data_IF_216867079070
#
_entry.id   IF_216867079070
#
_cell.length_a   1.000
_cell.length_b   1.000
_cell.length_c   1.000
_cell.angle_alpha   90.00
_cell.angle_beta   90.00
_cell.angle_gamma   90.00
#
_symmetry.space_group_name_H-M   'P 1'
#
loop_
_entity.id
_entity.type
_entity.pdbx_description
1 polymer ?
#
# COMPACT_ATOMS: atom_id res chain seq x y z
N UNK A 1 6.79 14.24 0.56
CA UNK A 1 7.28 13.33 2.21
C UNK A 1 8.76 12.83 1.93
N UNK A 2 8.99 12.52 2.90
CA UNK A 2 10.01 11.61 2.66
C UNK A 2 9.85 10.28 4.17
N UNK A 3 10.06 8.95 3.44
CA UNK A 3 9.86 7.53 4.61
C UNK A 3 10.22 6.77 4.39
N UNK A 4 11.71 6.38 5.63
CA UNK A 4 12.80 5.45 5.27
C UNK A 4 12.49 4.41 5.21
N UNK A 5 13.22 4.00 5.17
CA UNK A 5 13.50 2.09 5.58
C UNK A 5 12.79 1.94 7.11
N UNK A 6 13.16 2.02 7.80
CA UNK A 6 12.51 1.39 8.80
C UNK A 6 11.22 2.14 9.76
N UNK A 7 11.10 3.47 8.86
CA UNK A 7 9.34 3.87 9.25
C UNK A 7 8.58 3.44 8.24
N UNK A 8 9.14 2.71 7.62
CA UNK A 8 7.68 1.74 6.03
C UNK A 8 7.75 0.36 7.05
N UNK A 9 8.86 0.20 7.57
CA UNK A 9 9.18 -1.20 8.19
C UNK A 9 8.02 -1.63 9.02
N UNK A 10 8.31 0.33 10.26
CA UNK A 10 6.99 0.32 11.26
C UNK A 10 6.24 0.17 11.00
N UNK A 11 5.20 0.97 9.96
CA UNK A 11 4.21 1.09 9.00
C UNK A 11 3.95 -0.08 8.83
N UNK A 12 4.20 -1.00 8.34
CA UNK A 12 4.00 -2.55 7.83
C UNK A 12 3.72 -3.43 9.29
N UNK A 13 4.32 -3.21 10.38
CA UNK A 13 4.18 -4.26 11.57
C UNK A 13 3.20 -3.45 12.32
N UNK A 14 2.81 -2.24 11.93
CA UNK A 14 1.83 -1.85 12.83
C UNK A 14 0.16 -1.91 12.26
N UNK A 15 0.20 -1.75 10.90
CA UNK A 15 -0.46 -2.63 9.95
C UNK A 15 -1.27 -4.28 10.07
N UNK A 16 0.34 -4.86 10.36
CA UNK A 16 0.05 -6.45 10.26
C UNK A 16 -0.75 -6.60 11.69
N UNK A 17 -0.08 -5.88 12.88
CA UNK A 17 -0.49 -5.90 14.27
C UNK A 17 -2.38 -5.57 14.42
N UNK A 18 -2.25 -4.83 13.81
CA UNK A 18 -3.78 -4.21 13.99
C UNK A 18 -4.83 -5.16 13.50
N UNK A 19 -4.68 -5.82 12.33
CA UNK A 19 -5.76 -6.64 11.20
C UNK A 19 -5.05 -7.97 11.59
N UNK A 20 -4.09 -8.94 12.03
CA UNK A 20 -3.58 -10.01 12.42
C UNK A 20 -3.57 -9.73 14.06
N UNK A 21 -4.17 -9.66 14.68
CA UNK A 21 -3.86 -9.58 16.41
C UNK A 21 -3.50 -10.56 16.81
N UNK A 22 -3.61 -12.02 16.29
CA UNK A 22 -3.00 -13.27 16.86
C UNK A 22 -2.12 -13.80 16.60
N UNK A 23 -1.23 -12.68 15.20
CA UNK A 23 -0.25 -13.97 15.37
C UNK A 23 0.99 -13.17 15.56
N UNK A 24 1.17 -13.93 16.96
CA UNK A 24 2.58 -13.52 17.48
C UNK A 24 3.89 -13.31 17.05
N UNK A 25 4.28 -14.53 15.68
CA UNK A 25 5.45 -14.33 15.25
C UNK A 25 4.99 -14.15 13.84
N UNK A 26 5.80 -13.10 13.54
CA UNK A 26 6.13 -13.04 11.68
C UNK A 26 7.46 -13.94 12.28
N UNK A 27 7.11 -15.28 10.77
CA UNK A 27 7.71 -15.96 9.89
C UNK A 27 7.71 -17.11 9.21
N UNK A 28 7.17 -17.73 8.19
CA UNK A 28 7.56 -19.64 8.12
C UNK A 28 8.85 -19.59 7.68
N UNK A 29 8.85 -21.01 7.41
CA UNK A 29 9.79 -21.91 6.87
C UNK A 29 8.65 -22.53 5.50
N UNK A 30 9.79 -22.60 4.58
CA UNK A 30 9.34 -23.56 3.58
C UNK A 30 10.16 -25.17 3.87
N UNK A 31 9.73 -26.21 4.19
CA UNK A 31 9.53 -27.68 4.37
C UNK A 31 9.46 -27.63 6.12
N UNK A 32 8.77 -26.64 6.17
CA UNK A 32 7.60 -27.00 8.08
C UNK A 32 7.85 -25.86 8.79
N UNK A 33 6.37 -25.23 9.19
CA UNK A 33 6.39 -24.36 9.63
C UNK A 33 6.49 -23.19 10.35
N UNK A 34 5.93 -21.49 10.26
CA UNK A 34 4.80 -21.29 10.46
C UNK A 34 4.21 -19.99 10.45
N UNK A 35 3.43 -19.17 10.09
CA UNK A 35 3.24 -17.88 8.78
C UNK A 35 2.80 -16.46 9.78
N UNK A 36 3.74 -16.01 8.98
CA UNK A 36 3.04 -14.56 8.43
C UNK A 36 4.46 -13.97 7.69
N UNK A 37 3.84 -13.59 6.31
CA UNK A 37 4.74 -12.63 5.24
C UNK A 37 3.77 -12.81 4.21
N UNK A 38 4.36 -10.38 3.65
CA UNK A 38 3.48 -10.56 2.44
C UNK A 38 4.09 -11.99 1.60
N UNK A 39 3.50 -12.34 0.81
CA UNK A 39 3.72 -13.14 -0.91
C UNK A 39 4.10 -12.30 -1.84
N UNK A 40 4.95 -12.97 -2.57
CA UNK A 40 5.47 -11.83 -4.28
C UNK A 40 4.46 -11.62 -4.72
N UNK A 41 3.70 -12.19 -4.99
CA UNK A 41 2.02 -11.87 -5.78
C UNK A 41 1.30 -10.87 -5.11
N UNK A 42 1.41 -10.83 -3.64
CA UNK A 42 1.07 -9.74 -2.95
C UNK A 42 1.31 -8.44 -3.05
N UNK A 43 2.85 -8.54 -3.06
CA UNK A 43 3.74 -7.53 -2.95
C UNK A 43 3.59 -6.73 -4.38
N UNK A 44 3.36 -7.68 -5.68
CA UNK A 44 3.32 -7.18 -7.24
C UNK A 44 1.96 -6.70 -6.77
N UNK A 45 0.68 -7.14 -6.61
CA UNK A 45 -0.43 -6.67 -6.30
C UNK A 45 -0.60 -5.16 -5.09
N UNK A 46 0.17 -5.18 -4.39
CA UNK A 46 0.15 -4.13 -3.40
C UNK A 46 0.87 -2.68 -4.43
N UNK A 47 2.19 -2.90 -4.89
CA UNK A 47 3.30 -2.26 -5.91
C UNK A 47 1.98 -1.99 -7.07
N UNK A 48 1.16 -2.77 -8.31
CA UNK A 48 0.26 -2.49 -8.65
C UNK A 48 -0.62 -1.51 -8.12
N UNK A 49 -0.70 -1.46 -7.31
CA UNK A 49 -2.11 -0.68 -6.63
C UNK A 49 -1.73 0.64 -6.28
N UNK A 50 -0.11 0.96 -5.91
CA UNK A 50 0.47 1.77 -5.49
C UNK A 50 0.56 2.74 -6.39
N UNK A 51 0.72 1.86 -7.48
CA UNK A 51 1.74 2.49 -9.39
C UNK A 51 -0.18 3.41 -9.36
N UNK A 52 -1.38 3.07 -9.44
CA UNK A 52 -2.56 3.54 -9.61
C UNK A 52 -2.82 4.71 -8.91
N UNK A 53 -2.30 4.44 -7.45
CA UNK A 53 -2.99 5.19 -6.74
C UNK A 53 -1.89 7.19 -7.08
N UNK A 54 -0.49 6.82 -7.44
CA UNK A 54 0.35 8.12 -7.98
C UNK A 54 -0.29 8.65 -9.48
N UNK A 55 -1.12 7.96 -9.65
CA UNK A 55 -1.94 8.40 -11.48
C UNK A 55 -3.09 8.44 -11.28
N UNK A 56 -3.74 8.65 -9.93
CA UNK A 56 -4.91 9.17 -9.66
C UNK A 56 -5.38 11.04 -10.32
N UNK A 57 -4.49 11.94 -9.26
CA UNK A 57 -4.78 13.40 -10.13
C UNK A 57 -4.41 13.62 -11.16
N UNK A 58 -3.36 13.09 -12.02
CA UNK A 58 -3.09 13.21 -13.25
C UNK A 58 -1.90 14.21 -13.28
N UNK A 59 -1.61 14.55 -12.29
CA UNK A 59 -0.23 15.36 -12.79
C UNK A 59 1.24 13.87 -11.95
N UNK A 60 2.13 14.08 -13.06
CA UNK A 60 2.97 13.67 -12.84
C UNK A 60 4.17 14.34 -11.64
N UNK A 61 4.33 14.29 -10.76
CA UNK A 61 4.79 14.99 -9.72
C UNK A 61 6.53 13.90 -9.38
N UNK A 62 7.49 14.58 -9.40
CA UNK A 62 8.39 14.00 -9.00
C UNK A 62 8.82 13.05 -7.67
N UNK A 63 8.28 13.87 -6.85
CA UNK A 63 8.17 13.60 -5.32
C UNK A 63 7.49 12.45 -4.48
N UNK A 64 6.43 12.15 -5.41
CA UNK A 64 5.50 11.36 -5.44
C UNK A 64 5.93 10.10 -6.26
N UNK A 65 6.47 10.10 -7.02
CA UNK A 65 7.88 9.31 -8.14
C UNK A 65 8.37 8.86 -7.00
N UNK A 66 9.43 9.56 -6.66
CA UNK A 66 10.56 8.62 -5.47
C UNK A 66 9.64 8.66 -4.58
N UNK A 67 8.70 8.81 -3.80
CA UNK A 67 8.32 8.15 -2.70
C UNK A 67 7.74 6.32 -3.22
N UNK A 68 7.03 6.79 -4.33
CA UNK A 68 6.49 5.00 -4.86
C UNK A 68 7.62 4.35 -5.42
N UNK A 69 8.79 4.96 -5.69
CA UNK A 69 10.02 3.98 -6.34
C UNK A 69 10.36 3.48 -5.06
N UNK A 70 10.21 3.91 -3.62
CA UNK A 70 11.09 3.80 -2.59
C UNK A 70 10.50 2.62 -1.63
N UNK A 71 8.66 2.91 -1.30
CA UNK A 71 7.73 2.44 -1.18
C UNK A 71 7.81 0.71 -1.69
N UNK A 72 7.89 1.03 -3.22
CA UNK A 72 7.80 -0.15 -4.01
C UNK A 72 8.96 -1.22 -3.88
N UNK A 73 10.50 -0.35 -3.39
CA UNK A 73 11.67 -1.32 -3.61
C UNK A 73 11.47 -2.06 -1.98
N UNK A 74 10.86 -1.21 -0.73
CA UNK A 74 10.97 -1.77 0.65
C UNK A 74 9.70 -2.86 0.45
N UNK A 75 8.68 -3.11 -0.35
CA UNK A 75 7.56 -3.94 -0.12
C UNK A 75 8.25 -5.17 -0.89
N UNK A 76 9.07 -4.98 -2.26
CA UNK A 76 9.91 -6.24 -2.95
C UNK A 76 10.89 -6.52 -2.13
N UNK A 77 11.61 -6.33 -1.18
CA UNK A 77 12.84 -6.22 -0.26
C UNK A 77 11.65 -7.73 0.59
N UNK A 78 10.95 -6.69 1.52
CA UNK A 78 10.28 -7.47 2.58
C UNK A 78 9.00 -8.84 2.02
N UNK A 79 8.85 -8.84 0.87
CA UNK A 79 8.44 -10.07 0.20
C UNK A 79 9.44 -10.86 -0.66
N UNK A 80 11.11 -10.66 -0.66
CA UNK A 80 11.58 -11.28 -1.16
C UNK A 80 11.76 -11.47 -2.28
N UNK A 81 11.04 -10.69 -3.12
CA UNK A 81 10.80 -10.54 -4.31
C UNK A 81 12.42 -10.12 -4.88
N UNK A 82 12.92 -11.14 -6.32
CA UNK A 82 14.59 -11.24 -6.58
C UNK A 82 14.73 -9.90 -7.17
N UNK A 83 13.20 -9.61 -8.25
CA UNK A 83 13.46 -8.48 -9.59
C UNK A 83 13.07 -7.16 -8.97
N UNK A 84 13.59 -6.33 -9.49
CA UNK A 84 13.23 -4.82 -9.32
C UNK A 84 11.74 -4.43 -9.47
N UNK A 85 10.77 -3.46 -8.62
CA UNK A 85 9.91 -3.45 -9.03
C UNK A 85 9.67 -2.56 -10.43
N UNK A 86 8.43 -2.53 -10.97
CA UNK A 86 7.91 -2.11 -12.12
C UNK A 86 8.41 -0.55 -11.72
N UNK A 87 8.95 0.12 -12.70
CA UNK A 87 8.83 1.30 -12.89
C UNK A 87 7.22 2.44 -13.25
N UNK A 88 7.05 3.37 -12.86
CA UNK A 88 5.89 3.89 -13.28
C UNK A 88 5.93 3.95 -14.58
N UNK A 89 4.90 3.43 -15.08
CA UNK A 89 4.30 3.58 -16.42
C UNK A 89 3.54 4.53 -17.08
N UNK A 90 3.00 5.16 -18.54
CA UNK A 90 2.28 6.40 -18.55
C UNK A 90 1.33 5.87 -18.11
N UNK A 91 0.11 7.68 -17.64
CA UNK A 91 -0.80 7.69 -17.38
C UNK A 91 -2.07 7.20 -17.88
N UNK A 92 -2.78 6.38 -16.77
CA UNK A 92 -3.78 5.59 -17.76
C UNK A 92 -5.05 6.86 -17.79
N UNK A 93 -6.20 6.14 -18.70
CA UNK A 93 -6.97 6.94 -18.40
C UNK A 93 -8.21 6.49 -17.18
N UNK A 94 -8.92 7.19 -16.54
CA UNK A 94 -9.19 7.29 -15.22
C UNK A 94 -10.30 6.11 -15.16
N UNK A 95 -11.50 6.01 -16.17
CA UNK A 95 -12.24 4.29 -16.17
C UNK A 95 -11.17 3.55 -16.05
N UNK A 96 -10.39 3.26 -17.20
CA UNK A 96 -9.14 2.21 -16.68
C UNK A 96 -8.87 2.21 -15.62
N UNK A 97 -8.17 2.91 -15.47
CA UNK A 97 -7.42 2.83 -14.11
C UNK A 97 -8.17 2.39 -12.87
N UNK A 98 -9.55 2.83 -12.82
CA UNK A 98 -10.64 2.40 -11.91
C UNK A 98 -10.57 0.63 -11.98
N UNK A 99 -10.95 0.26 -12.92
CA UNK A 99 -11.07 -0.87 -13.35
C UNK A 99 -9.94 -1.81 -13.22
N UNK A 100 -8.77 -1.43 -13.35
CA UNK A 100 -7.50 -1.92 -13.31
C UNK A 100 -7.16 -2.00 -11.61
N UNK A 101 -7.49 -1.10 -10.97
CA UNK A 101 -7.39 -0.94 -9.32
C UNK A 101 -7.96 -2.28 -8.39
N UNK A 102 -9.63 -2.24 -9.08
CA UNK A 102 -10.93 -3.06 -8.35
C UNK A 102 -10.57 -4.06 -8.91
N UNK A 103 -9.65 -4.81 -10.07
CA UNK A 103 -9.23 -5.93 -10.31
C UNK A 103 -8.39 -6.48 -9.47
N UNK A 104 -6.83 -5.46 -9.63
CA UNK A 104 -5.68 -5.84 -8.40
C UNK A 104 -6.64 -6.27 -6.76
N UNK A 105 -7.32 -5.25 -5.87
CA UNK A 105 -8.33 -5.12 -5.02
C UNK A 105 -8.88 -6.63 -4.47
N UNK A 106 -9.70 -6.62 -5.62
CA UNK A 106 -10.19 -7.91 -5.64
C UNK A 106 -9.51 -9.49 -5.71
N UNK A 107 -8.01 -9.56 -5.77
CA UNK A 107 -7.42 -10.22 -5.55
C UNK A 107 -6.64 -10.69 -4.47
N UNK A 108 -6.42 -9.04 -3.58
CA UNK A 108 -6.42 -9.25 -2.10
C UNK A 108 -7.56 -9.09 -1.48
N UNK A 109 -8.74 -8.89 -1.51
CA UNK A 109 -9.55 -9.40 -0.46
C UNK A 109 -9.52 -10.48 0.39
N UNK A 110 -10.21 -9.81 1.63
CA UNK A 110 -9.86 -10.95 2.81
C UNK A 110 -8.59 -11.38 3.06
N UNK A 111 -7.13 -10.63 2.73
CA UNK A 111 -6.07 -11.12 2.97
C UNK A 111 -5.65 -9.67 3.62
N UNK A 112 -4.38 -10.38 4.78
CA UNK A 112 -3.99 -9.45 5.45
C UNK A 112 -3.24 -7.98 4.27
N UNK A 113 -2.33 -8.28 3.17
CA UNK A 113 -2.07 -7.67 2.56
C UNK A 113 -3.06 -6.74 2.02
N UNK A 114 -4.36 -6.73 2.13
CA UNK A 114 -5.53 -5.65 1.60
C UNK A 114 -5.36 -3.94 2.41
N UNK A 115 -4.76 -4.37 4.13
CA UNK A 115 -4.74 -3.25 4.60
C UNK A 115 -3.42 -2.98 4.55
N UNK A 116 -1.98 -3.44 3.66
CA UNK A 116 -1.41 -2.80 3.69
C UNK A 116 -1.46 -2.14 2.35
N UNK A 117 -2.02 -2.81 1.30
CA UNK A 117 -2.62 -1.90 -0.20
C UNK A 117 -3.49 -0.57 -0.10
N UNK A 118 -4.32 -0.40 0.75
CA UNK A 118 -4.83 0.61 1.12
C UNK A 118 -4.03 1.70 2.26
N UNK A 119 -3.45 1.12 3.16
CA UNK A 119 -2.01 1.86 3.87
C UNK A 119 -1.37 2.80 2.70
N UNK A 120 -0.74 1.91 1.67
CA UNK A 120 -0.02 2.43 0.78
C UNK A 120 0.18 3.05 -0.08
N UNK A 121 -1.70 3.22 -0.75
CA UNK A 121 -2.38 4.18 -1.84
C UNK A 121 -2.54 5.06 -0.82
N UNK A 122 -2.96 5.54 0.65
CA UNK A 122 -3.82 6.70 0.89
C UNK A 122 -1.88 7.13 1.44
N UNK A 123 -0.68 6.62 1.61
CA UNK A 123 0.38 7.61 1.78
C UNK A 123 0.94 8.16 0.53
N UNK A 124 0.49 7.59 -0.28
CA UNK A 124 0.73 7.90 -1.97
C UNK A 124 -0.37 9.24 -2.22
N UNK A 125 -1.27 8.70 -1.71
CA UNK A 125 -2.45 10.27 -2.14
C UNK A 125 -2.29 11.46 -1.06
N UNK A 126 -1.72 11.53 0.25
CA UNK A 126 -1.35 12.75 1.25
C UNK A 126 0.03 12.81 1.30
N UNK A 127 0.65 12.68 0.00
CA UNK A 127 1.95 12.89 0.19
C UNK A 127 3.47 14.40 -0.04
N UNK A 128 2.52 14.89 -0.80
CA UNK A 128 2.25 16.53 -0.83
C UNK A 128 1.23 17.36 0.00
N UNK A 129 0.45 16.59 0.95
CA UNK A 129 -0.33 17.31 2.45
C UNK A 129 -1.51 17.53 1.45
N UNK A 130 -2.07 17.59 0.25
CA UNK A 130 -3.35 17.35 0.35
C UNK A 130 -4.29 16.62 -0.83
N UNK A 131 -5.61 16.55 -0.44
CA UNK A 131 -6.24 15.19 -0.81
C UNK A 131 -7.09 15.97 -1.90
N UNK A 132 -7.13 15.63 -3.28
CA UNK A 132 -8.07 15.94 -4.12
C UNK A 132 -9.58 15.19 -4.60
N UNK A 133 -10.02 15.78 -4.60
CA UNK A 133 -11.39 15.18 -4.77
C UNK A 133 -11.40 13.72 -5.61
N UNK A 134 -10.53 13.62 -6.64
CA UNK A 134 -10.18 12.11 -7.46
C UNK A 134 -9.66 11.27 -7.36
N UNK A 135 -8.78 12.02 -5.76
CA UNK A 135 -8.18 10.69 -4.88
C UNK A 135 -8.60 10.60 -4.08
N UNK A 136 -9.15 11.34 -3.35
CA UNK A 136 -10.59 10.94 -2.53
C UNK A 136 -11.61 9.35 -2.79
N UNK A 137 -12.14 10.13 -4.17
CA UNK A 137 -12.82 8.74 -4.59
C UNK A 137 -12.14 7.56 -4.88
N UNK A 138 -10.84 7.94 -5.66
CA UNK A 138 -10.19 6.63 -5.55
C UNK A 138 -9.82 5.76 -4.54
N UNK A 139 -9.64 6.34 -3.53
CA UNK A 139 -9.54 5.71 -1.97
C UNK A 139 -10.91 5.06 -1.24
N UNK A 140 -12.11 5.86 -2.14
CA UNK A 140 -12.59 4.95 -1.20
C UNK A 140 -13.43 4.21 -2.01
N UNK A 141 -13.43 3.77 -3.44
CA UNK A 141 -13.41 2.87 -4.40
C UNK A 141 -12.46 1.44 -4.18
N UNK A 142 -11.09 2.19 -3.52
CA UNK A 142 -9.75 0.89 -3.21
C UNK A 142 -10.34 0.16 -1.91
N UNK A 143 -11.15 1.07 -0.92
CA UNK A 143 -11.77 0.42 0.39
C UNK A 143 -12.60 -0.84 0.28
N UNK A 144 -13.71 -0.20 -0.41
CA UNK A 144 -14.83 -1.08 -1.03
C UNK A 144 -14.42 -2.41 -1.96
N UNK A 145 -13.31 -2.24 -3.07
CA UNK A 145 -13.09 -3.21 -3.54
C UNK A 145 -12.02 -4.20 -2.64
N UNK A 146 -10.94 -3.48 -2.08
CA UNK A 146 -10.57 -4.19 -0.83
C UNK A 146 -11.15 -5.66 0.12
N UNK A 147 -12.33 -4.89 0.55
CA UNK A 147 -12.95 -5.46 1.15
C UNK A 147 -12.95 -4.64 3.04
N UNK A 148 -12.54 -3.35 3.06
CA UNK A 148 -12.30 -2.90 4.03
C UNK A 148 -13.40 -2.13 4.61
N UNK A 149 -14.11 -2.24 5.53
CA UNK A 149 -15.30 -1.40 6.44
C UNK A 149 -14.89 -0.13 6.58
N UNK A 150 -15.56 0.83 7.01
CA UNK A 150 -14.75 1.84 7.40
C UNK A 150 -13.73 2.26 8.81
N UNK A 151 -14.39 1.38 9.52
CA UNK A 151 -14.18 1.67 10.55
C UNK A 151 -12.79 0.91 10.80
N UNK A 152 -12.50 -0.23 10.09
CA UNK A 152 -10.93 -0.60 9.26
C UNK A 152 -10.05 0.57 9.11
N UNK A 153 -10.90 1.50 7.94
CA UNK A 153 -9.60 2.26 7.27
C UNK A 153 -9.75 3.18 8.03
N UNK A 154 -10.43 3.82 8.37
CA UNK A 154 -10.40 5.57 9.66
C UNK A 154 -8.98 4.98 10.73
N UNK A 155 -9.04 3.37 11.24
CA UNK A 155 -8.03 3.25 12.27
C UNK A 155 -6.16 2.65 11.63
N UNK A 156 -6.42 3.05 10.11
CA UNK A 156 -5.59 3.10 9.21
C UNK A 156 -4.88 4.35 9.55
N UNK A 157 -5.78 5.88 9.55
CA UNK A 157 -5.17 6.97 9.48
C UNK A 157 -4.18 7.30 10.57
N UNK A 158 -4.52 7.08 11.48
CA UNK A 158 -3.77 7.63 13.03
C UNK A 158 -2.10 6.63 12.83
N UNK A 159 -2.30 5.68 12.25
CA UNK A 159 -1.09 4.10 12.49
C UNK A 159 -0.12 5.38 11.30
N UNK A 160 -0.84 5.27 10.32
CA UNK A 160 -0.19 6.27 9.10
C UNK A 160 0.26 7.69 9.08
N UNK A 161 -0.51 8.46 9.92
CA UNK A 161 -0.18 9.59 10.09
C UNK A 161 1.19 10.43 11.61
N UNK A 162 1.13 9.19 12.29
CA UNK A 162 2.13 9.44 13.37
C UNK A 162 3.15 8.45 12.62
N UNK A 163 3.56 8.03 11.66
CA UNK A 163 4.75 7.29 11.69
C UNK A 163 5.24 7.94 10.42
N UNK A 164 4.32 8.96 9.45
CA UNK A 164 5.02 9.75 8.32
C UNK A 164 5.51 11.27 8.98
N UNK A 165 4.77 11.96 9.88
CA UNK A 165 4.78 13.07 10.83
C UNK A 165 6.32 12.71 11.34
N UNK A 166 7.14 14.51 10.78
CA UNK A 166 8.47 14.26 11.07
C UNK A 166 8.66 14.78 12.46
N UNK A 167 9.65 14.31 13.25
CA UNK A 167 9.71 14.12 14.42
C UNK A 167 10.12 16.15 14.45
N UNK A 168 9.13 16.71 15.61
CA UNK A 168 9.62 18.11 16.10
C UNK A 168 10.74 17.97 16.51
#
# INVERSE_FOLDING_TARGET
MQIDAAQFTKIMYAVYERFEPASTEVCYRENGKERGKLTAPEAELVVAIAQLAVAADRVEDADERALFEQLAAHIYVHANVATTPPTLGPVEDGERRIDHLKSHAMQLQGKPSAALAYAVAYILAISDMDLDPDEGLMLEILREALGLDEEKADDLLPIVSELITPPE
#
